data_IF_828509036894
#
_entry.id   IF_828509036894
#
_cell.length_a   1.000
_cell.length_b   1.000
_cell.length_c   1.000
_cell.angle_alpha   90.00
_cell.angle_beta   90.00
_cell.angle_gamma   90.00
#
_symmetry.space_group_name_H-M   'P 1'
#
loop_
_entity.id
_entity.type
_entity.pdbx_description
1 polymer ?
#
# COMPACT_ATOMS: atom_id res chain seq x y z
N UNK A 1 1.44 10.53 -4.51
CA UNK A 1 0.41 9.55 -4.20
C UNK A 1 -0.61 9.12 -5.51
N UNK A 2 -0.74 8.07 -5.44
CA UNK A 2 -1.17 7.74 -6.77
C UNK A 2 -2.94 7.75 -7.06
N UNK A 3 -3.70 8.41 -7.62
CA UNK A 3 -5.12 7.92 -7.54
C UNK A 3 -5.47 7.08 -8.45
N UNK A 4 -5.93 5.36 -7.60
CA UNK A 4 -6.45 4.76 -8.73
C UNK A 4 -7.27 4.01 -7.42
N UNK A 5 -8.77 4.40 -7.60
CA UNK A 5 -10.09 4.05 -6.65
C UNK A 5 -9.85 2.77 -6.28
N UNK A 6 -10.27 2.06 -5.26
CA UNK A 6 -10.58 0.72 -5.29
C UNK A 6 -12.13 0.69 -4.08
N UNK A 7 -12.65 -0.54 -4.40
CA UNK A 7 -13.22 -0.77 -3.12
C UNK A 7 -13.26 -1.84 -2.16
N UNK A 8 -13.59 -1.55 -0.94
CA UNK A 8 -13.38 -2.31 0.42
C UNK A 8 -14.55 -2.50 0.80
N UNK A 9 -15.13 -3.51 1.03
CA UNK A 9 -16.83 -3.85 2.15
C UNK A 9 -17.77 -2.76 1.52
N UNK A 10 -18.09 -2.55 0.36
CA UNK A 10 -18.50 -1.53 0.20
C UNK A 10 -18.33 0.30 0.26
N UNK A 11 -17.57 0.67 0.31
CA UNK A 11 -16.50 1.40 0.67
C UNK A 11 -15.37 1.71 -0.35
N UNK A 12 -15.35 2.81 -0.70
CA UNK A 12 -14.80 3.33 -2.01
C UNK A 12 -13.56 4.15 -1.64
N UNK A 13 -12.49 3.87 -1.75
CA UNK A 13 -10.90 4.56 -1.34
C UNK A 13 -10.19 4.92 -2.83
N UNK A 14 -10.20 6.52 -2.85
CA UNK A 14 -9.82 6.90 -3.92
C UNK A 14 -8.25 6.97 -3.82
N UNK A 15 -7.49 6.45 -2.81
CA UNK A 15 -6.34 6.25 -3.13
C UNK A 15 -5.59 5.09 -1.93
N UNK A 16 -4.85 4.88 -2.01
CA UNK A 16 -3.95 3.78 -0.44
C UNK A 16 -4.05 4.32 0.94
N UNK A 17 -3.85 5.69 0.69
CA UNK A 17 -3.80 6.93 1.84
C UNK A 17 -5.08 7.15 2.81
N UNK A 18 -5.73 6.77 1.28
CA UNK A 18 -7.47 7.14 2.21
C UNK A 18 -8.12 5.54 3.14
N UNK A 19 -7.53 4.70 2.32
CA UNK A 19 -7.45 3.66 2.93
C UNK A 19 -7.08 3.25 3.86
N UNK A 20 -5.60 3.93 4.25
CA UNK A 20 -4.87 3.38 4.88
C UNK A 20 -5.32 4.32 6.52
N UNK A 21 -5.71 5.68 6.11
CA UNK A 21 -6.38 6.59 7.09
C UNK A 21 -7.78 6.15 7.72
N UNK A 22 -8.45 5.37 6.71
CA UNK A 22 -10.00 5.23 7.63
C UNK A 22 -9.79 3.71 8.57
N UNK A 23 -9.15 3.27 7.88
CA UNK A 23 -8.47 2.08 8.64
C UNK A 23 -8.27 2.14 9.88
N UNK A 24 -7.14 2.80 10.41
CA UNK A 24 -6.67 3.67 11.15
C UNK A 24 -7.91 4.22 11.81
N UNK A 25 -8.75 4.90 11.49
CA UNK A 25 -9.96 5.78 12.15
C UNK A 25 -10.87 4.74 12.72
N UNK A 26 -10.75 3.71 12.15
CA UNK A 26 -12.10 2.90 12.57
C UNK A 26 -11.30 2.04 13.53
N UNK A 27 -10.42 1.31 13.82
CA UNK A 27 -9.63 0.82 14.74
C UNK A 27 -10.15 1.52 16.13
N UNK A 28 -9.43 2.78 16.09
CA UNK A 28 -10.11 3.66 17.11
C UNK A 28 -10.65 4.33 17.28
N UNK A 29 -12.34 3.74 16.84
CA UNK A 29 -13.44 3.82 16.69
C UNK A 29 -13.76 5.54 16.61
N UNK A 30 -12.97 6.55 15.98
CA UNK A 30 -13.19 7.93 15.34
C UNK A 30 -14.13 7.72 14.36
N UNK A 31 -15.50 8.03 14.42
CA UNK A 31 -16.38 7.85 13.21
C UNK A 31 -16.57 9.45 12.57
N UNK A 32 -15.92 10.30 13.21
CA UNK A 32 -16.18 11.91 12.91
C UNK A 32 -14.96 11.93 11.84
N UNK A 33 -13.92 11.23 12.38
CA UNK A 33 -12.46 11.45 11.32
C UNK A 33 -12.42 10.69 10.32
N UNK A 34 -13.13 9.14 10.51
CA UNK A 34 -13.80 8.31 9.30
C UNK A 34 -14.53 9.12 8.08
N UNK A 35 -15.69 9.53 8.38
CA UNK A 35 -16.63 10.44 7.29
C UNK A 35 -15.75 11.31 6.45
N UNK A 36 -14.70 12.42 7.84
CA UNK A 36 -14.25 13.11 6.87
C UNK A 36 -12.96 12.46 5.94
N UNK A 37 -12.45 11.06 6.07
CA UNK A 37 -11.24 10.87 5.45
C UNK A 37 -12.19 10.23 3.93
N UNK A 38 -13.46 9.79 4.50
CA UNK A 38 -13.85 8.50 3.14
C UNK A 38 -14.38 9.56 2.07
N UNK A 39 -15.04 11.14 2.53
CA UNK A 39 -15.37 12.12 2.11
C UNK A 39 -14.18 13.25 1.57
N UNK A 40 -12.85 13.28 1.57
CA UNK A 40 -12.05 13.58 1.18
C UNK A 40 -11.74 13.39 0.06
N UNK A 41 -11.62 14.56 -1.13
CA UNK A 41 -10.80 14.02 -2.54
C UNK A 41 -9.31 14.18 -2.28
N UNK A 42 -8.83 14.88 -1.34
CA UNK A 42 -7.16 15.32 -1.39
C UNK A 42 -6.39 13.95 -0.45
N UNK A 43 -5.63 13.29 -1.21
CA UNK A 43 -4.58 12.56 -0.44
C UNK A 43 -4.03 12.74 0.60
N UNK A 44 -3.09 14.10 0.80
CA UNK A 44 -2.34 15.50 1.30
C UNK A 44 -3.51 15.40 3.01
N UNK A 45 -4.91 15.97 2.54
CA UNK A 45 -5.45 16.58 3.17
C UNK A 45 -6.21 15.24 4.17
N UNK A 46 -6.14 13.99 3.69
CA UNK A 46 -6.26 12.97 4.69
C UNK A 46 -5.52 12.35 5.42
N UNK A 47 -3.99 12.56 4.89
CA UNK A 47 -3.04 12.10 5.94
C UNK A 47 -3.12 13.22 6.81
N UNK A 48 -3.23 14.36 6.86
CA UNK A 48 -3.34 15.41 8.40
C UNK A 48 -4.79 14.48 8.64
N UNK A 49 -5.59 14.44 8.16
CA UNK A 49 -7.07 13.91 9.11
C UNK A 49 -6.26 12.95 9.96
N UNK A 50 -5.67 12.16 9.31
CA UNK A 50 -5.05 10.75 9.93
C UNK A 50 -4.09 11.20 11.10
N UNK A 51 -3.36 12.31 11.03
CA UNK A 51 -3.40 12.81 12.95
C UNK A 51 -4.56 13.08 13.57
N UNK A 52 -4.91 13.31 13.14
CA UNK A 52 -5.98 14.02 14.40
C UNK A 52 -7.39 12.75 14.62
N UNK A 53 -6.99 11.22 14.61
CA UNK A 53 -7.68 10.72 14.86
C UNK A 53 -7.64 10.40 16.01
N UNK A 54 -9.18 10.58 16.75
CA UNK A 54 -8.91 10.47 18.43
C UNK A 54 -8.62 9.08 19.00
N UNK A 55 -8.27 9.19 20.34
CA UNK A 55 -7.86 8.17 20.88
C UNK A 55 -6.30 7.34 20.56
N UNK A 56 -6.07 7.39 19.14
CA UNK A 56 -4.87 6.87 18.57
C UNK A 56 -3.83 6.66 19.56
N UNK A 57 -3.54 5.68 20.11
CA UNK A 57 -2.24 4.90 20.32
C UNK A 57 -1.27 4.46 19.57
N UNK A 58 -0.16 4.64 19.27
CA UNK A 58 0.50 4.47 18.84
C UNK A 58 1.61 2.88 18.53
N UNK A 59 1.59 2.50 19.82
CA UNK A 59 2.23 1.54 20.02
C UNK A 59 1.36 0.09 19.23
N UNK A 60 -0.18 -0.02 19.72
CA UNK A 60 -1.60 -0.10 18.79
C UNK A 60 -1.55 -0.68 17.38
N UNK A 61 -1.52 0.73 16.75
CA UNK A 61 -1.04 1.65 15.41
C UNK A 61 0.19 0.83 14.91
N UNK A 62 1.35 0.87 15.15
CA UNK A 62 2.62 0.26 15.07
C UNK A 62 2.57 -0.91 14.59
N UNK A 63 1.85 -2.22 14.93
CA UNK A 63 1.51 -3.73 14.80
C UNK A 63 0.58 -3.69 14.04
N UNK A 64 -0.20 -3.05 13.47
CA UNK A 64 -1.09 -3.40 12.46
C UNK A 64 -1.22 -2.53 10.96
N UNK A 65 0.42 -1.39 11.32
CA UNK A 65 0.09 -0.68 9.58
C UNK A 65 0.79 -1.30 8.61
N UNK A 66 1.59 -2.06 8.63
CA UNK A 66 2.13 -3.19 7.82
C UNK A 66 1.25 -3.48 7.07
N UNK A 67 0.09 -4.35 7.78
CA UNK A 67 -0.67 -4.94 6.99
C UNK A 67 -1.72 -4.28 6.58
N UNK A 68 -2.21 -3.14 7.40
CA UNK A 68 -3.15 -2.50 6.36
C UNK A 68 -2.31 -1.81 5.17
N UNK A 69 -1.50 -1.43 5.35
CA UNK A 69 -0.96 -0.83 3.85
C UNK A 69 -0.32 -2.03 2.62
N UNK A 70 -0.58 -3.07 3.24
CA UNK A 70 -0.03 -4.45 2.73
C UNK A 70 -1.67 -4.78 1.90
N UNK A 71 -2.58 -4.57 2.97
CA UNK A 71 -4.02 -5.06 2.04
C UNK A 71 -4.45 -3.90 0.92
N UNK A 72 -4.31 -2.36 1.67
CA UNK A 72 -4.72 -1.16 0.45
C UNK A 72 -4.22 -1.53 -0.66
N UNK A 73 -2.69 -1.88 -0.64
CA UNK A 73 -1.83 -1.95 -1.96
C UNK A 73 -2.39 -3.17 -2.80
N UNK A 74 -2.67 -4.57 -2.28
CA UNK A 74 -3.53 -5.65 -2.60
C UNK A 74 -4.73 -4.74 -3.57
N UNK A 75 -5.66 -4.75 -2.90
CA UNK A 75 -6.94 -4.16 -3.46
C UNK A 75 -6.61 -2.86 -4.57
N UNK A 76 -5.82 -1.75 -4.35
CA UNK A 76 -5.19 -0.61 -5.61
C UNK A 76 -4.58 -2.14 -6.80
N UNK A 77 -4.13 -2.72 -6.61
CA UNK A 77 -3.44 -3.27 -7.68
C UNK A 77 -4.06 -4.42 -8.37
N UNK A 78 -5.81 -4.30 -7.93
CA UNK A 78 -6.47 -5.16 -8.71
C UNK A 78 -6.94 -4.35 -10.08
N UNK A 79 -6.39 -3.43 -9.91
CA UNK A 79 -6.58 -2.08 -11.04
C UNK A 79 -5.93 -3.35 -12.71
N UNK A 80 -6.41 -3.79 -14.02
CA UNK A 80 -5.53 -4.08 -14.64
C UNK A 80 -4.20 -3.05 -14.84
N UNK A 81 -4.32 -2.36 -15.46
CA UNK A 81 -2.91 -1.33 -15.57
C UNK A 81 -2.09 -1.28 -14.14
N UNK A 82 -2.33 -1.33 -13.59
CA UNK A 82 -1.24 -0.85 -12.33
C UNK A 82 -0.66 -2.32 -12.31
N UNK A 83 -1.69 -3.94 -12.17
CA UNK A 83 -1.43 -4.94 -12.20
C UNK A 83 0.03 -5.22 -12.96
N UNK A 84 -0.31 -4.77 -14.42
CA UNK A 84 0.17 -5.26 -15.46
C UNK A 84 2.09 -4.46 -15.03
N UNK A 85 1.93 -2.80 -14.83
CA UNK A 85 3.06 -2.35 -14.32
C UNK A 85 3.82 -3.39 -12.92
N UNK A 86 2.81 -3.23 -12.19
CA UNK A 86 3.39 -4.31 -10.73
C UNK A 86 3.99 -5.71 -11.58
N UNK A 87 3.98 -6.45 -12.35
CA UNK A 87 4.44 -7.57 -12.62
C UNK A 87 5.43 -7.20 -13.70
N UNK A 88 5.29 -6.43 -14.56
CA UNK A 88 6.82 -5.58 -15.30
C UNK A 88 7.70 -5.55 -15.00
N UNK A 89 7.75 -5.62 -13.41
CA UNK A 89 8.59 -5.39 -12.54
C UNK A 89 10.05 -6.31 -12.65
N UNK A 90 9.23 -7.62 -12.52
CA UNK A 90 9.83 -8.96 -12.74
C UNK A 90 10.31 -9.52 -11.25
N UNK A 91 11.67 -10.09 -11.34
CA UNK A 91 11.85 -10.48 -9.74
C UNK A 91 13.27 -9.33 -9.44
N UNK A 92 13.25 -7.97 -9.93
CA UNK A 92 13.83 -6.69 -9.15
C UNK A 92 13.15 -6.24 -8.47
N UNK A 93 14.57 -5.90 -7.42
CA UNK A 93 13.95 -5.91 -5.74
C UNK A 93 13.50 -3.61 -5.96
N UNK A 94 12.28 -3.55 -5.54
CA UNK A 94 11.69 -2.70 -5.63
C UNK A 94 11.95 -1.75 -4.40
N UNK A 95 12.12 -0.21 -4.57
CA UNK A 95 13.13 0.87 -3.39
C UNK A 95 12.05 2.39 -3.55
N UNK A 96 11.44 2.18 -2.70
CA UNK A 96 10.63 3.26 -2.02
C UNK A 96 11.84 5.14 -1.59
N UNK A 97 12.07 5.57 -3.09
CA UNK A 97 13.10 6.93 -3.05
C UNK A 97 12.49 8.07 -2.05
N UNK A 98 11.90 8.20 -1.14
CA UNK A 98 11.37 9.38 0.17
C UNK A 98 12.85 9.61 1.02
N UNK A 99 13.37 10.82 1.13
CA UNK A 99 14.09 11.16 1.55
C UNK A 99 13.91 11.44 2.83
N UNK A 100 14.75 10.92 3.71
CA UNK A 100 13.97 11.05 5.40
C UNK A 100 13.28 10.18 5.94
N UNK A 101 12.59 9.10 5.22
CA UNK A 101 11.68 7.99 5.58
C UNK A 101 12.45 7.08 5.67
N UNK A 102 12.92 6.60 6.70
CA UNK A 102 13.93 5.15 6.49
C UNK A 102 12.59 4.16 7.20
N UNK A 103 11.42 4.14 7.31
CA UNK A 103 10.82 3.13 7.32
C UNK A 103 9.34 2.36 6.21
N UNK A 104 8.83 3.59 5.76
CA UNK A 104 8.90 3.09 4.57
C UNK A 104 9.33 2.83 3.32
N UNK A 105 10.36 3.75 3.11
CA UNK A 105 10.93 3.98 2.05
C UNK A 105 12.56 4.18 2.55
N UNK A 106 13.56 4.06 1.35
CA UNK A 106 14.89 3.74 2.10
C UNK A 106 15.73 5.32 2.55
N UNK A 107 15.00 5.74 2.72
CA UNK A 107 15.99 6.99 3.74
C UNK A 107 16.34 7.82 2.85
N UNK A 108 16.47 7.80 1.88
CA UNK A 108 17.29 8.56 0.56
C UNK A 108 16.82 8.85 -0.85
N UNK A 109 17.00 9.85 -1.50
CA UNK A 109 16.24 10.24 -2.81
C UNK A 109 16.92 9.32 -3.68
N UNK A 110 15.95 9.02 -4.90
CA UNK A 110 16.51 7.79 -6.08
C UNK A 110 17.80 8.71 -6.54
N UNK A 111 18.46 9.55 -6.97
CA UNK A 111 19.54 10.18 -7.39
C UNK A 111 20.94 9.38 -6.35
N UNK A 112 20.91 9.22 -5.29
CA UNK A 112 21.62 9.24 -3.93
C UNK A 112 21.21 7.29 -3.95
N UNK A 113 20.21 7.16 -3.90
CA UNK A 113 20.36 5.20 -4.31
C UNK A 113 20.49 4.67 -5.34
N UNK A 114 20.84 5.19 -6.11
CA UNK A 114 21.58 4.82 -7.38
C UNK A 114 22.92 5.02 -7.17
N UNK A 115 23.47 5.82 -6.57
CA UNK A 115 25.00 5.75 -5.89
C UNK A 115 25.46 4.53 -5.05
N UNK A 116 24.38 4.23 -4.11
CA UNK A 116 24.03 3.44 -2.92
C UNK A 116 24.12 1.71 -3.28
N UNK A 117 23.86 1.18 -4.44
CA UNK A 117 23.62 0.21 -5.04
C UNK A 117 23.54 -0.40 -4.06
N UNK A 118 21.30 -0.35 -3.24
CA UNK A 118 21.53 -1.68 -2.39
C UNK A 118 21.70 -0.99 -0.62
N UNK A 119 23.00 -0.51 -0.24
CA UNK A 119 22.78 -0.06 0.81
C UNK A 119 22.07 0.72 1.03
N UNK A 120 20.81 0.68 1.67
CA UNK A 120 19.93 2.06 2.14
C UNK A 120 20.33 2.52 3.30
N UNK A 121 19.93 3.09 4.40
CA UNK A 121 19.77 3.44 5.53
C UNK A 121 18.20 3.47 6.29
N UNK A 122 17.37 3.08 5.10
CA UNK A 122 15.83 2.63 5.71
C UNK A 122 15.96 1.24 5.60
N UNK A 123 14.32 0.95 6.04
CA UNK A 123 13.88 -0.33 5.72
C UNK A 123 12.98 -0.52 4.41
N UNK A 124 12.66 0.42 4.05
CA UNK A 124 12.04 -0.19 2.55
C UNK A 124 10.85 -0.86 2.57
N UNK A 125 10.14 -0.85 3.98
CA UNK A 125 8.51 -1.40 3.94
C UNK A 125 7.36 -1.81 2.60
N UNK A 126 7.29 -0.28 2.26
CA UNK A 126 6.26 0.03 1.14
C UNK A 126 7.32 -1.02 0.17
N UNK A 127 8.29 -0.98 -0.96
CA UNK A 127 9.07 -1.92 -1.04
C UNK A 127 8.68 -3.44 -1.45
N UNK A 128 9.30 -3.82 -0.07
CA UNK A 128 8.98 -5.12 0.45
C UNK A 128 7.24 -5.30 0.35
N UNK A 129 6.30 -4.45 0.32
CA UNK A 129 5.36 -4.91 0.69
C UNK A 129 4.85 -4.97 -0.85
N UNK A 130 5.09 -3.87 -1.71
CA UNK A 130 5.02 -4.33 -3.43
C UNK A 130 5.72 -5.28 -3.96
N UNK A 131 6.87 -6.39 -3.50
CA UNK A 131 7.07 -7.23 -3.61
C UNK A 131 6.35 -8.83 -3.41
N UNK A 132 5.71 -8.58 -2.49
CA UNK A 132 4.41 -9.30 -1.85
C UNK A 132 3.66 -8.95 -2.60
N UNK A 133 2.83 -8.42 -3.25
CA UNK A 133 1.56 -8.09 -3.59
C UNK A 133 1.54 -8.53 -5.25
N UNK A 134 3.00 -8.28 -6.03
CA UNK A 134 3.39 -8.57 -6.96
C UNK A 134 3.57 -10.69 -6.96
N UNK A 135 3.85 -11.04 -6.12
CA UNK A 135 3.95 -12.54 -5.63
C UNK A 135 2.68 -12.94 -5.36
N UNK A 136 2.07 -12.03 -4.84
CA UNK A 136 0.34 -12.53 -4.50
C UNK A 136 -0.10 -12.73 -6.14
N UNK A 137 -0.22 -12.20 -6.90
CA UNK A 137 -0.86 -12.17 -8.34
C UNK A 137 -0.21 -12.89 -9.19
N UNK A 138 1.54 -13.21 -9.13
CA UNK A 138 2.05 -14.11 -9.74
C UNK A 138 1.31 -15.94 -9.64
N UNK A 139 1.45 -15.66 -8.09
CA UNK A 139 0.74 -17.01 -7.43
C UNK A 139 -0.81 -17.38 -8.44
N UNK A 140 -1.53 -16.60 -7.78
CA UNK A 140 -2.69 -16.22 -8.66
C UNK A 140 -3.06 -17.03 -9.70
N UNK A 141 -2.20 -16.20 -11.31
CA UNK A 141 -2.24 -16.04 -12.10
C UNK A 141 -1.84 -17.48 -12.46
N UNK A 142 -1.00 -18.06 -11.91
CA UNK A 142 0.02 -19.47 -12.34
C UNK A 142 -1.30 -20.58 -11.86
N UNK A 143 -2.02 -20.10 -10.68
CA UNK A 143 -3.43 -20.91 -9.74
C UNK A 143 -4.00 -21.45 -11.04
N UNK A 144 -4.60 -20.03 -11.65
CA UNK A 144 -5.72 -19.77 -12.47
C UNK A 144 -5.45 -20.76 -13.88
N UNK A 145 -3.75 -20.76 -14.04
CA UNK A 145 -3.49 -21.13 -15.08
C UNK A 145 -4.10 -22.87 -15.41
N UNK A 146 -2.96 -23.25 -13.91
CA UNK A 146 -3.30 -24.87 -13.77
C UNK A 146 -4.40 -25.87 -13.97
N UNK A 147 -5.70 -24.54 -13.15
CA UNK A 147 -6.91 -24.83 -13.11
C UNK A 147 -7.55 -25.22 -14.51
N UNK A 148 -6.72 -24.26 -15.40
CA UNK A 148 -7.78 -24.37 -16.92
C UNK A 148 -7.33 -25.47 -17.31
N UNK A 149 -6.39 -25.67 -17.15
CA UNK A 149 -5.86 -26.87 -18.28
C UNK A 149 -6.46 -28.30 -17.53
N UNK A 150 -6.70 -28.17 -16.55
CA UNK A 150 -7.19 -29.77 -15.91
C UNK A 150 -8.71 -29.70 -15.95
N UNK A 151 -9.50 -28.39 -16.33
CA UNK A 151 -10.62 -28.63 -17.09
C UNK A 151 -11.29 -28.25 -18.65
N UNK A 152 -9.90 -28.49 -18.90
CA UNK A 152 -9.92 -28.31 -20.69
C UNK A 152 -9.18 -29.79 -21.27
N UNK A 153 -9.24 -30.99 -20.77
CA UNK A 153 -8.79 -32.24 -21.32
C UNK A 153 -10.03 -33.43 -20.40
#
# INVERSE_FOLDING_TARGET
MYHAPFVVENVEYKTTEHFFQAAKARHFKDNDTLRKIIDCDDPVKVKFLGKQVKHFDRKEWDVLKEETMKIGNAHKYQNPALQEKLLATGNRHLAECVPRDCFWGIGIGKAKAELNNGNYPGKNIMGHILEEVRQHFQDKIEHDQARKQVLGG
#
